data_IF_191039631091
#
_entry.id   IF_191039631091
#
_cell.length_a   1.000
_cell.length_b   1.000
_cell.length_c   1.000
_cell.angle_alpha   90.00
_cell.angle_beta   90.00
_cell.angle_gamma   90.00
#
_symmetry.space_group_name_H-M   'P 1'
#
loop_
_entity.id
_entity.type
_entity.pdbx_description
1 polymer ?
#
# COMPACT_ATOMS: atom_id res chain seq x y z
N UNK A 1 -17.80 -1.01 9.76
CA UNK A 1 -16.38 -0.10 10.47
C UNK A 1 -15.20 -1.51 10.24
N UNK A 2 -14.22 -0.98 9.36
CA UNK A 2 -12.99 -2.02 9.77
C UNK A 2 -12.04 -1.66 11.60
N UNK A 3 -12.07 -1.99 12.78
CA UNK A 3 -11.27 -1.46 13.52
C UNK A 3 -9.94 -1.58 13.47
N UNK A 4 -9.02 -1.22 14.79
CA UNK A 4 -7.92 -1.56 14.69
C UNK A 4 -7.16 -3.22 14.27
N UNK A 5 -7.94 -4.12 14.21
CA UNK A 5 -7.97 -5.50 13.78
C UNK A 5 -7.59 -5.12 11.93
N UNK A 6 -7.94 -4.16 10.83
CA UNK A 6 -8.23 -4.34 9.57
C UNK A 6 -6.53 -3.49 9.50
N UNK A 7 -6.38 -2.27 10.37
CA UNK A 7 -5.41 -1.66 9.92
C UNK A 7 -3.94 -2.79 10.03
N UNK A 8 -3.78 -3.66 11.08
CA UNK A 8 -3.16 -4.49 11.49
C UNK A 8 -3.21 -5.58 10.18
N UNK A 9 -4.22 -5.90 9.73
CA UNK A 9 -4.00 -7.03 8.46
C UNK A 9 -3.63 -6.26 7.49
N UNK A 10 -3.96 -4.79 6.85
CA UNK A 10 -3.21 -4.46 5.76
C UNK A 10 -1.39 -4.34 6.09
N UNK A 11 -1.30 -4.44 7.45
CA UNK A 11 0.36 -3.99 7.48
C UNK A 11 0.73 -5.36 7.58
N UNK A 12 0.37 -6.28 8.18
CA UNK A 12 0.76 -7.74 7.57
C UNK A 12 0.88 -8.27 6.06
N UNK A 13 -0.28 -7.97 5.51
CA UNK A 13 -0.66 -8.18 4.15
C UNK A 13 0.81 -7.34 2.70
N UNK A 14 0.54 -5.95 3.57
CA UNK A 14 2.00 -5.02 3.16
C UNK A 14 3.46 -5.51 3.02
N UNK A 15 3.45 -6.22 4.37
CA UNK A 15 5.06 -6.90 5.04
C UNK A 15 5.31 -8.42 4.42
N UNK A 16 4.05 -9.29 3.90
CA UNK A 16 3.79 -10.65 3.42
C UNK A 16 4.47 -9.95 1.71
N UNK A 17 4.14 -8.86 1.08
CA UNK A 17 3.87 -8.60 -0.11
C UNK A 17 5.88 -8.03 -0.32
N UNK A 18 5.84 -7.25 0.63
CA UNK A 18 7.47 -6.79 0.47
C UNK A 18 8.68 -7.99 0.61
N UNK A 19 7.88 -8.50 1.67
CA UNK A 19 9.09 -10.00 1.64
C UNK A 19 9.32 -10.73 0.49
N UNK A 20 7.91 -11.42 -0.29
CA UNK A 20 7.85 -11.76 -1.59
C UNK A 20 8.87 -10.80 -2.39
N UNK A 21 8.43 -9.86 -2.57
CA UNK A 21 9.20 -8.66 -3.68
C UNK A 21 10.63 -8.68 -3.38
N UNK A 22 11.17 -8.84 -1.97
CA UNK A 22 12.38 -9.01 -2.04
C UNK A 22 13.11 -10.04 -2.15
N UNK A 23 12.48 -11.03 -2.40
CA UNK A 23 13.11 -12.68 -3.39
C UNK A 23 12.63 -12.52 -4.68
N UNK A 24 11.87 -12.20 -5.19
CA UNK A 24 12.03 -12.51 -5.97
C UNK A 24 12.62 -12.04 -7.23
N UNK A 25 12.54 -13.66 -8.36
CA UNK A 25 13.32 -13.05 -9.54
C UNK A 25 12.95 -12.68 -10.81
N UNK A 26 13.72 -12.37 -11.51
CA UNK A 26 13.10 -11.48 -12.71
C UNK A 26 12.34 -11.59 -13.60
N UNK A 27 12.05 -13.27 -13.48
CA UNK A 27 10.56 -13.69 -13.81
C UNK A 27 9.05 -13.06 -13.31
N UNK A 28 9.82 -13.29 -11.89
CA UNK A 28 8.29 -12.84 -11.10
C UNK A 28 8.23 -11.72 -10.69
N UNK A 29 9.18 -10.44 -11.11
CA UNK A 29 9.17 -9.31 -10.54
C UNK A 29 8.23 -8.54 -10.64
N UNK A 30 7.52 -8.21 -11.86
CA UNK A 30 6.22 -7.64 -12.20
C UNK A 30 5.15 -8.09 -11.58
N UNK A 31 5.01 -9.01 -11.66
CA UNK A 31 4.01 -9.55 -10.75
C UNK A 31 4.05 -9.28 -8.88
N UNK A 32 5.33 -9.60 -8.51
CA UNK A 32 5.04 -9.10 -7.12
C UNK A 32 5.62 -7.48 -6.33
N UNK A 33 5.66 -6.84 -7.75
CA UNK A 33 6.04 -5.24 -7.53
C UNK A 33 4.20 -4.38 -7.69
N UNK A 34 3.44 -5.79 -8.68
CA UNK A 34 1.79 -5.36 -8.58
C UNK A 34 1.55 -5.61 -7.43
N UNK A 35 1.16 -6.64 -6.65
CA UNK A 35 1.09 -6.92 -5.41
C UNK A 35 1.61 -6.04 -4.57
N UNK A 36 2.61 -5.85 -3.96
CA UNK A 36 3.02 -4.53 -3.77
C UNK A 36 2.94 -2.96 -3.79
N UNK A 37 2.39 -2.91 -4.84
CA UNK A 37 1.94 -1.48 -5.17
C UNK A 37 0.43 -1.31 -4.38
N UNK A 38 -0.56 -2.30 -5.13
CA UNK A 38 -2.12 -2.95 -4.25
C UNK A 38 -2.05 -2.88 -3.44
N UNK A 39 -1.18 -3.60 -2.21
CA UNK A 39 -1.28 -3.91 -0.86
C UNK A 39 -0.42 -2.26 -0.17
N UNK A 40 -0.48 -1.55 -1.16
CA UNK A 40 0.56 0.27 -0.40
C UNK A 40 -0.63 0.85 -0.70
N UNK A 41 -1.55 0.67 -1.50
CA UNK A 41 -2.31 1.47 -1.97
C UNK A 41 -3.77 1.03 -1.06
N UNK A 42 -4.00 -0.25 -0.87
CA UNK A 42 -5.58 -0.82 0.03
C UNK A 42 -4.80 -0.11 1.38
N UNK A 43 -3.43 0.40 2.24
CA UNK A 43 -3.22 0.56 3.33
C UNK A 43 -3.47 2.03 3.42
N UNK A 44 -3.09 2.73 2.25
CA UNK A 44 -3.24 4.35 2.11
C UNK A 44 -4.82 4.59 2.15
N UNK A 45 -5.37 4.35 1.37
CA UNK A 45 -6.94 4.13 1.38
C UNK A 45 -7.19 4.28 2.53
N UNK A 46 -7.06 3.14 3.29
CA UNK A 46 -7.43 2.96 4.64
C UNK A 46 -7.27 3.95 5.64
N UNK A 47 -6.07 4.45 5.51
CA UNK A 47 -5.61 5.60 6.64
C UNK A 47 -6.24 7.41 6.28
N UNK A 48 -6.46 7.36 4.27
CA UNK A 48 -7.52 8.41 4.04
C UNK A 48 -8.60 8.41 4.55
N UNK A 49 -9.05 7.05 5.07
CA UNK A 49 -10.43 6.90 5.06
C UNK A 49 -10.39 7.37 6.60
N UNK A 50 -9.40 6.94 7.50
CA UNK A 50 -9.49 7.06 8.99
C UNK A 50 -9.40 8.61 9.11
N UNK A 51 -8.56 9.04 8.33
CA UNK A 51 -8.46 10.61 8.90
C UNK A 51 -9.78 11.84 8.37
N UNK A 52 -10.18 10.90 7.04
CA UNK A 52 -11.39 11.93 6.67
C UNK A 52 -12.62 11.32 7.83
N UNK A 53 -12.45 10.63 8.69
CA UNK A 53 -13.86 10.09 9.46
C UNK A 53 -13.45 11.00 10.94
N UNK A 54 -12.35 11.73 11.18
CA UNK A 54 -10.87 12.46 12.02
C UNK A 54 -11.64 14.19 11.61
N UNK A 55 -12.23 14.17 10.52
CA UNK A 55 -12.11 15.75 9.94
C UNK A 55 -10.90 16.01 9.83
N UNK A 56 -9.84 15.33 9.35
CA UNK A 56 -8.34 15.61 8.80
C UNK A 56 -8.59 16.41 7.41
N UNK A 57 -8.24 17.02 6.77
CA UNK A 57 -8.21 17.37 5.55
C UNK A 57 -7.19 16.36 4.74
N UNK A 58 -7.56 15.76 3.61
CA UNK A 58 -7.11 14.54 2.63
C UNK A 58 -7.04 15.26 1.32
N UNK A 59 -5.21 15.10 1.30
CA UNK A 59 -5.54 15.95 -0.22
C UNK A 59 -4.80 14.41 -0.62
N UNK A 60 -5.81 14.08 -2.10
CA UNK A 60 -5.50 13.32 -2.89
C UNK A 60 -4.48 13.11 -3.28
N UNK A 61 -3.67 12.51 -2.69
CA UNK A 61 -2.20 12.21 -3.46
C UNK A 61 -2.49 11.14 -4.76
N UNK A 62 -3.31 11.10 -5.73
CA UNK A 62 -3.20 10.81 -6.74
C UNK A 62 -1.79 10.35 -7.42
N UNK A 63 -1.23 9.69 -7.80
CA UNK A 63 -0.07 9.15 -8.42
C UNK A 63 0.84 9.57 -7.69
N UNK A 64 1.68 9.16 -6.44
CA UNK A 64 3.23 8.94 -6.55
C UNK A 64 3.56 8.96 -8.27
N UNK A 65 4.07 9.98 -9.09
CA UNK A 65 4.83 10.15 -9.39
C UNK A 65 5.94 9.74 -9.10
N UNK A 66 6.73 8.14 -9.44
CA UNK A 66 7.84 7.29 -9.25
C UNK A 66 8.70 8.18 -10.10
N UNK A 67 9.40 9.08 -9.68
CA UNK A 67 10.12 9.95 -10.27
C UNK A 67 11.54 8.70 -10.72
N UNK A 68 10.91 8.55 -12.02
CA UNK A 68 12.17 7.81 -12.78
C UNK A 68 13.57 8.37 -12.52
N UNK A 69 14.45 8.43 -12.50
CA UNK A 69 15.97 8.79 -12.17
C UNK A 69 16.52 8.18 -13.29
N UNK A 70 16.59 8.76 -14.40
CA UNK A 70 17.48 8.35 -15.37
C UNK A 70 19.15 8.66 -15.02
#
# INVERSE_FOLDING_TARGET
MGGPDEFERLVWRYQLALDRFNQADSDHFDHVNQELSQTLDALNQYIIQCKRQLGFPVHSTTNPQVARVS
#
